data_IF_346291998717
#
_entry.id   IF_346291998717
#
_cell.length_a   1.000
_cell.length_b   1.000
_cell.length_c   1.000
_cell.angle_alpha   90.00
_cell.angle_beta   90.00
_cell.angle_gamma   90.00
#
_symmetry.space_group_name_H-M   'P 1'
#
loop_
_entity.id
_entity.type
_entity.pdbx_description
1 polymer ?
#
# COMPACT_ATOMS: atom_id res chain seq x y z
N UNK A 1 -9.91 32.55 21.31
CA UNK A 1 -10.62 31.71 20.30
C UNK A 1 -9.19 30.90 19.70
N UNK A 2 -9.45 29.33 20.09
CA UNK A 2 -8.63 28.57 19.25
C UNK A 2 -9.06 28.37 17.67
N UNK A 3 -7.60 28.24 16.59
CA UNK A 3 -8.14 28.19 15.24
C UNK A 3 -8.24 26.58 15.41
N UNK A 4 -9.20 26.64 14.51
CA UNK A 4 -10.07 25.20 14.03
C UNK A 4 -8.64 24.23 13.80
N UNK A 5 -8.24 23.49 14.39
CA UNK A 5 -7.69 22.84 13.17
C UNK A 5 -8.10 22.10 12.17
N UNK A 6 -6.78 22.32 11.22
CA UNK A 6 -6.94 21.97 9.97
C UNK A 6 -6.94 20.48 9.74
N UNK A 7 -8.08 19.73 9.13
CA UNK A 7 -7.57 18.20 9.50
C UNK A 7 -6.12 17.66 8.42
N UNK A 8 -5.71 17.14 9.12
CA UNK A 8 -4.72 16.32 7.96
C UNK A 8 -5.00 15.89 6.74
N UNK A 9 -4.39 16.40 5.68
CA UNK A 9 -4.72 16.14 4.61
C UNK A 9 -4.30 14.67 3.99
N UNK A 10 -3.31 14.15 4.95
CA UNK A 10 -2.84 12.86 4.73
C UNK A 10 -3.96 11.88 5.31
N UNK A 11 -4.27 12.48 6.26
CA UNK A 11 -5.97 11.50 7.27
C UNK A 11 -6.55 11.69 6.14
N UNK A 12 -7.25 12.53 5.85
CA UNK A 12 -8.11 12.46 4.66
C UNK A 12 -8.02 11.48 2.96
N UNK A 13 -6.58 11.44 2.76
CA UNK A 13 -5.86 10.39 2.02
C UNK A 13 -6.21 9.01 2.33
N UNK A 14 -5.66 8.83 3.23
CA UNK A 14 -6.17 7.88 3.46
C UNK A 14 -7.31 6.71 3.80
N UNK A 15 -7.89 7.61 4.59
CA UNK A 15 -9.52 7.63 4.61
C UNK A 15 -10.21 7.10 3.25
N UNK A 16 -9.79 7.98 2.14
CA UNK A 16 -10.41 7.72 0.76
C UNK A 16 -9.88 6.77 0.17
N UNK A 17 -8.80 6.33 0.39
CA UNK A 17 -7.88 4.99 0.10
C UNK A 17 -9.06 4.07 0.17
N UNK A 18 -9.35 3.74 2.06
CA UNK A 18 -9.87 3.08 2.24
C UNK A 18 -11.22 2.46 1.59
N UNK A 19 -11.68 3.48 1.86
CA UNK A 19 -13.45 3.59 1.00
C UNK A 19 -13.19 3.06 -0.32
N UNK A 20 -12.01 3.42 -1.59
CA UNK A 20 -12.09 2.84 -2.42
C UNK A 20 -11.88 1.49 -2.29
N UNK A 21 -11.05 1.22 -1.60
CA UNK A 21 -10.43 -0.39 -1.44
C UNK A 21 -10.92 -1.26 -1.32
N UNK A 22 -12.51 -0.98 -0.31
CA UNK A 22 -13.36 -1.56 0.45
C UNK A 22 -14.38 -1.71 -0.53
N UNK A 23 -14.72 -0.24 -1.29
CA UNK A 23 -15.55 -0.49 -2.88
C UNK A 23 -15.47 -1.19 -3.95
N UNK A 24 -14.27 -1.53 -4.02
CA UNK A 24 -13.34 -1.56 -5.62
C UNK A 24 -12.71 -2.92 -5.47
N UNK A 25 -12.34 -3.36 -4.50
CA UNK A 25 -11.79 -4.85 -4.12
C UNK A 25 -12.07 -5.89 -3.01
N UNK A 26 -13.51 -7.06 -4.10
CA UNK A 26 -14.13 -7.10 -2.57
C UNK A 26 -13.46 -8.04 -2.03
N UNK A 27 -11.83 -8.59 -1.67
CA UNK A 27 -10.89 -9.23 -1.05
C UNK A 27 -10.67 -8.24 0.40
N UNK A 28 -11.03 -7.13 -0.39
CA UNK A 28 -9.70 -6.04 0.92
C UNK A 28 -11.32 -6.07 2.38
N UNK A 29 -12.45 -6.33 2.20
CA UNK A 29 -13.47 -6.72 2.84
C UNK A 29 -13.28 -7.91 3.65
N UNK A 30 -12.88 -8.90 3.21
CA UNK A 30 -12.76 -10.44 3.31
C UNK A 30 -11.54 -10.29 4.36
N UNK A 31 -10.28 -9.24 4.35
CA UNK A 31 -9.15 -9.15 4.73
C UNK A 31 -9.24 -8.35 6.04
N UNK A 32 -10.66 -7.74 6.40
CA UNK A 32 -10.89 -7.19 7.33
C UNK A 32 -9.71 -5.69 7.18
N UNK A 33 -9.42 -5.54 5.94
CA UNK A 33 -7.96 -4.36 6.14
C UNK A 33 -8.75 -2.71 6.56
N UNK A 34 -7.62 -2.39 7.09
CA UNK A 34 -7.55 -0.87 7.28
C UNK A 34 -6.20 -0.22 6.90
N UNK A 35 -6.57 1.06 6.27
CA UNK A 35 -5.65 2.04 5.87
C UNK A 35 -4.69 2.77 7.43
N UNK A 36 -3.60 2.82 7.69
CA UNK A 36 -2.91 3.15 8.58
C UNK A 36 -2.53 4.15 8.35
N UNK A 37 -1.30 5.13 8.63
CA UNK A 37 -0.60 6.02 8.38
C UNK A 37 -0.07 6.13 7.11
N UNK A 38 -0.03 7.09 6.78
CA UNK A 38 0.84 7.66 5.54
C UNK A 38 1.41 9.02 5.54
N UNK A 39 2.89 9.10 5.21
CA UNK A 39 3.40 9.85 5.89
C UNK A 39 4.29 10.61 4.42
N UNK A 40 3.91 10.63 3.54
CA UNK A 40 4.84 10.61 2.37
C UNK A 40 5.89 9.86 1.65
N UNK A 41 6.67 9.00 2.35
CA UNK A 41 7.31 7.93 2.44
C UNK A 41 6.86 6.39 2.48
N UNK A 42 6.07 6.22 3.67
CA UNK A 42 5.91 4.92 4.09
C UNK A 42 4.42 4.86 4.13
N UNK A 43 3.69 3.68 3.75
CA UNK A 43 2.22 3.38 4.22
C UNK A 43 2.06 2.03 5.42
N UNK A 44 1.30 2.57 6.27
CA UNK A 44 1.04 1.28 7.02
C UNK A 44 -0.70 0.54 6.83
N UNK A 45 -0.63 -0.55 6.75
CA UNK A 45 -2.00 -1.04 6.64
C UNK A 45 -2.18 -2.37 7.76
N UNK A 46 -3.26 -2.69 8.05
CA UNK A 46 -3.71 -3.82 9.07
C UNK A 46 -4.66 -4.56 8.61
N UNK A 47 -4.67 -5.52 9.38
CA UNK A 47 -5.84 -6.17 9.27
C UNK A 47 -5.69 -7.28 10.70
N UNK A 48 -6.90 -7.89 11.06
CA UNK A 48 -7.03 -8.51 12.04
C UNK A 48 -6.55 -9.94 12.05
N UNK A 49 -5.63 -10.89 12.77
CA UNK A 49 -5.89 -12.17 12.76
C UNK A 49 -6.93 -13.15 12.17
N UNK A 50 -7.57 -12.55 13.23
CA UNK A 50 -9.25 -13.82 12.93
C UNK A 50 -9.74 -14.13 11.57
N UNK A 51 -9.92 -13.08 10.71
CA UNK A 51 -10.64 -13.69 9.28
C UNK A 51 -9.33 -13.93 8.75
N UNK A 52 -8.44 -13.91 8.84
CA UNK A 52 -6.66 -13.68 8.00
C UNK A 52 -6.60 -15.07 8.83
N UNK A 53 -6.68 -16.24 9.27
CA UNK A 53 -6.54 -17.60 9.55
C UNK A 53 -5.70 -18.49 8.50
N UNK A 54 -4.71 -19.32 8.51
CA UNK A 54 -4.67 -20.60 7.90
C UNK A 54 -5.36 -21.82 8.67
N UNK A 55 -4.85 -23.24 8.04
CA UNK A 55 -5.28 -24.19 9.08
C UNK A 55 -4.91 -24.28 10.48
N UNK A 56 -3.83 -23.82 10.80
CA UNK A 56 -3.18 -23.86 11.69
C UNK A 56 -3.10 -22.83 12.70
N UNK A 57 -4.13 -21.52 12.66
CA UNK A 57 -4.18 -20.47 13.49
C UNK A 57 -3.40 -19.12 13.65
N UNK A 58 -2.31 -19.61 12.80
CA UNK A 58 -1.64 -18.15 12.22
C UNK A 58 -1.84 -17.74 11.03
N UNK A 59 -1.56 -16.66 10.41
CA UNK A 59 -1.64 -15.46 9.17
C UNK A 59 -1.67 -16.86 8.14
N UNK A 60 -2.32 -16.86 7.51
CA UNK A 60 -2.30 -17.20 6.12
C UNK A 60 -1.62 -16.40 4.80
N UNK A 61 -0.62 -17.18 4.53
CA UNK A 61 0.34 -16.65 3.25
C UNK A 61 -0.19 -15.72 2.55
N UNK A 62 -1.12 -16.25 1.99
CA UNK A 62 -2.11 -15.62 0.69
C UNK A 62 -2.74 -14.10 1.03
N UNK A 63 -3.29 -14.02 3.01
CA UNK A 63 -3.32 -12.78 3.08
C UNK A 63 -2.10 -11.89 3.63
N UNK A 64 -1.18 -12.37 3.83
CA UNK A 64 -0.05 -11.83 3.95
C UNK A 64 0.69 -11.18 2.37
N UNK A 65 0.38 -12.08 1.21
CA UNK A 65 0.82 -11.77 -0.06
C UNK A 65 -0.42 -10.42 -0.48
N UNK A 66 -1.19 -10.67 -0.29
CA UNK A 66 -2.75 -9.89 -0.03
C UNK A 66 -2.16 -8.23 0.23
N UNK A 67 -1.91 -7.89 1.61
CA UNK A 67 -1.60 -7.08 2.03
C UNK A 67 -0.72 -6.27 1.67
N UNK A 68 0.80 -7.28 1.53
CA UNK A 68 1.76 -6.21 1.13
C UNK A 68 1.76 -5.76 -0.11
N UNK A 69 1.25 -6.27 -1.16
CA UNK A 69 1.07 -5.91 -2.89
C UNK A 69 0.31 -4.63 -2.61
N UNK A 70 -1.23 -4.58 -1.43
CA UNK A 70 -2.12 -3.82 -1.72
C UNK A 70 -1.06 -2.30 -0.99
N UNK A 71 -0.55 -2.98 0.06
CA UNK A 71 0.46 -1.83 0.67
C UNK A 71 1.12 -0.90 0.17
N UNK A 72 2.19 -1.58 -1.33
CA UNK A 72 2.81 -0.85 -1.93
C UNK A 72 1.84 -0.23 -3.29
N UNK A 73 0.97 -0.69 -3.73
CA UNK A 73 -0.38 -0.27 -4.68
C UNK A 73 -0.63 0.76 -4.29
N UNK A 74 -0.87 1.05 -2.80
CA UNK A 74 -1.34 2.01 -2.29
C UNK A 74 -0.34 3.39 -1.79
N UNK A 75 0.44 2.95 -1.92
CA UNK A 75 1.79 4.20 -1.68
C UNK A 75 2.28 4.67 -3.02
N UNK A 76 2.47 3.43 -4.01
CA UNK A 76 2.56 4.30 -5.35
C UNK A 76 1.25 5.06 -5.78
N UNK A 77 0.00 4.97 -5.41
CA UNK A 77 -1.29 5.73 -5.42
C UNK A 77 -1.23 7.01 -4.68
N UNK A 78 -1.23 7.01 -3.74
CA UNK A 78 -1.09 8.18 -2.77
C UNK A 78 0.06 9.26 -2.96
N UNK A 79 1.41 8.86 -3.42
CA UNK A 79 2.48 9.15 -4.04
C UNK A 79 1.91 10.17 -5.42
N UNK A 80 1.43 9.29 -6.40
CA UNK A 80 0.89 10.53 -7.46
C UNK A 80 -0.40 11.32 -6.88
N UNK A 81 -1.54 10.70 -6.27
CA UNK A 81 -2.35 12.25 -5.66
C UNK A 81 -2.40 12.91 -5.10
N UNK A 82 -0.74 12.68 -4.27
CA UNK A 82 -0.19 13.78 -2.82
C UNK A 82 0.26 14.92 -4.25
N UNK A 83 0.94 14.27 -5.33
CA UNK A 83 1.52 15.50 -6.82
C UNK A 83 0.66 16.29 -7.34
N UNK A 84 -0.73 15.87 -7.34
CA UNK A 84 -1.94 16.70 -7.98
C UNK A 84 -1.31 16.22 -9.74
N UNK A 85 -0.95 14.84 -9.68
CA UNK A 85 -0.73 14.35 -11.05
C UNK A 85 -2.17 13.85 -11.36
N UNK A 86 -2.38 13.79 -12.66
CA UNK A 86 -3.58 13.21 -13.25
C UNK A 86 -3.67 11.66 -12.52
N UNK A 87 -4.76 10.89 -12.58
CA UNK A 87 -5.47 9.83 -12.12
C UNK A 87 -4.72 8.31 -12.91
N UNK A 88 -4.11 7.61 -12.12
CA UNK A 88 -3.05 7.04 -12.70
C UNK A 88 -3.86 5.51 -12.84
N UNK A 89 -3.98 4.38 -13.37
CA UNK A 89 -4.02 2.85 -13.41
C UNK A 89 -2.54 2.35 -12.92
N UNK A 90 -2.51 1.40 -11.76
CA UNK A 90 -1.63 1.15 -11.33
C UNK A 90 -2.00 -0.23 -11.49
N UNK A 91 -0.35 -1.36 -12.24
CA UNK A 91 -0.63 -2.74 -12.05
C UNK A 91 0.76 -3.12 -10.92
N UNK A 92 0.77 -3.91 -10.44
CA UNK A 92 2.07 -4.70 -10.03
C UNK A 92 2.17 -5.81 -11.39
N UNK A 93 3.69 -5.41 -11.50
CA UNK A 93 4.44 -6.09 -12.57
C UNK A 93 5.09 -7.40 -12.36
N UNK A 94 5.96 -7.31 -11.30
CA UNK A 94 6.03 -8.57 -10.78
C UNK A 94 6.37 -8.35 -9.13
N UNK A 95 6.42 -9.22 -8.23
CA UNK A 95 6.85 -9.66 -6.97
C UNK A 95 7.71 -10.66 -6.70
N UNK A 96 8.27 -10.58 -5.50
CA UNK A 96 9.34 -11.85 -4.74
C UNK A 96 8.46 -11.69 -3.02
N UNK A 97 8.22 -12.76 -2.65
CA UNK A 97 7.70 -12.47 -1.14
C UNK A 97 9.02 -13.42 -0.38
N UNK A 98 8.93 -13.61 0.96
CA UNK A 98 9.99 -14.38 1.20
C UNK A 98 8.92 -14.08 3.01
N UNK A 99 8.42 -15.19 3.04
CA UNK A 99 7.74 -15.75 4.44
C UNK A 99 9.04 -16.03 5.07
N UNK A 100 9.27 -15.75 6.51
CA UNK A 100 10.07 -16.09 7.03
C UNK A 100 10.18 -16.84 8.32
N UNK A 101 8.85 -16.18 9.05
CA UNK A 101 8.10 -16.93 10.28
C UNK A 101 6.80 -16.62 9.93
N UNK A 102 6.06 -17.39 10.98
CA UNK A 102 4.53 -17.60 11.40
C UNK A 102 3.87 -16.14 12.12
N UNK A 103 2.79 -15.59 11.73
CA UNK A 103 2.73 -14.67 12.67
C UNK A 103 1.10 -15.05 13.35
N UNK A 104 1.28 -14.44 14.80
CA UNK A 104 0.30 -14.87 15.49
C UNK A 104 -0.72 -14.19 16.46
N UNK A 105 -0.48 -12.89 15.57
CA UNK A 105 -0.97 -11.53 16.26
C UNK A 105 -1.55 -10.86 14.71
N UNK A 106 -2.81 -9.98 15.68
CA UNK A 106 -2.81 -9.01 14.03
C UNK A 106 -1.66 -8.66 13.05
N UNK A 107 -2.35 -8.34 12.00
CA UNK A 107 -1.18 -8.48 10.68
C UNK A 107 -1.00 -6.64 10.43
N UNK A 108 0.33 -6.13 10.43
CA UNK A 108 0.73 -5.20 10.56
C UNK A 108 1.58 -4.76 9.68
N UNK A 109 2.21 -4.39 8.31
CA UNK A 109 2.44 -4.49 6.93
C UNK A 109 2.58 -2.65 6.73
N UNK A 110 4.22 -2.68 6.65
CA UNK A 110 4.56 -0.93 6.50
C UNK A 110 5.19 -1.10 4.70
N UNK A 111 4.69 -0.29 3.79
CA UNK A 111 5.27 -0.03 2.53
C UNK A 111 5.94 0.79 2.57
N UNK A 112 7.52 0.99 1.87
CA UNK A 112 8.17 1.59 1.49
C UNK A 112 8.84 1.91 0.06
N UNK A 113 9.57 3.04 -0.17
CA UNK A 113 10.21 3.03 -1.48
C UNK A 113 11.46 2.11 -1.16
N UNK A 114 12.57 1.49 -2.13
CA UNK A 114 13.61 1.27 -1.93
C UNK A 114 14.88 2.26 -1.67
N UNK A 115 14.98 3.67 -2.36
CA UNK A 115 15.81 4.25 -2.25
C UNK A 115 14.96 5.07 -2.04
N UNK A 116 15.31 6.55 -0.43
CA UNK A 116 14.68 7.98 -0.06
C UNK A 116 14.27 8.57 -1.58
N UNK A 117 14.93 9.14 -2.85
CA UNK A 117 14.03 9.63 -4.07
C UNK A 117 13.50 9.06 -5.00
N UNK A 118 13.13 7.66 -4.75
CA UNK A 118 12.15 6.61 -5.67
C UNK A 118 11.12 7.42 -5.63
N UNK A 119 10.14 7.63 -4.30
CA UNK A 119 8.50 7.97 -4.71
C UNK A 119 8.48 9.26 -5.68
N UNK A 120 9.69 10.48 -5.53
CA UNK A 120 9.74 11.35 -6.28
C UNK A 120 9.96 11.64 -7.28
N UNK A 121 11.18 10.58 -7.84
CA UNK A 121 11.48 10.44 -9.54
C UNK A 121 10.59 9.89 -10.33
N UNK A 122 9.61 8.70 -9.34
CA UNK A 122 8.45 7.89 -9.85
C UNK A 122 6.84 9.06 -9.99
N UNK A 123 6.80 9.68 -9.47
CA UNK A 123 5.89 10.98 -9.55
C UNK A 123 6.09 11.63 -10.40
N UNK A 124 7.47 12.27 -10.61
CA UNK A 124 8.25 13.23 -11.73
C UNK A 124 7.76 13.10 -13.43
N UNK A 125 8.42 11.32 -13.17
CA UNK A 125 8.93 10.33 -14.50
C UNK A 125 7.02 10.03 -14.90
N UNK A 126 6.03 9.74 -14.24
CA UNK A 126 4.44 9.87 -14.60
C UNK A 126 4.25 11.08 -14.75
N UNK A 127 4.22 12.39 -14.10
CA UNK A 127 3.88 13.68 -14.58
C UNK A 127 4.41 13.69 -16.10
N UNK A 128 5.85 14.01 -16.09
CA UNK A 128 6.37 14.07 -17.60
C UNK A 128 5.40 13.71 -18.70
N UNK A 129 5.79 11.93 -18.38
CA UNK A 129 5.54 11.09 -19.40
C UNK A 129 4.15 9.96 -19.74
N UNK A 130 3.59 10.19 -18.39
CA UNK A 130 1.97 9.63 -18.51
C UNK A 130 2.09 8.07 -18.01
N UNK A 131 3.51 7.40 -17.87
CA UNK A 131 3.68 6.35 -17.75
C UNK A 131 5.20 6.61 -16.75
N UNK A 132 4.92 5.48 -15.53
CA UNK A 132 6.05 5.30 -14.76
C UNK A 132 6.36 3.90 -14.36
N UNK A 133 7.89 3.87 -13.58
CA UNK A 133 8.30 2.52 -13.01
C UNK A 133 8.60 2.69 -11.46
N UNK A 134 8.21 1.80 -10.77
CA UNK A 134 8.50 1.97 -9.51
C UNK A 134 8.82 0.54 -8.79
N UNK A 135 10.33 0.30 -8.20
CA UNK A 135 10.76 -0.82 -7.12
C UNK A 135 10.16 -0.59 -5.64
N UNK A 136 9.11 -0.90 -4.97
CA UNK A 136 8.99 -0.81 -3.80
C UNK A 136 9.31 -2.07 -2.69
N UNK A 137 9.37 -1.70 -1.39
CA UNK A 137 9.28 -2.82 -0.64
C UNK A 137 8.28 -2.65 0.39
N UNK A 138 7.74 -4.12 0.74
CA UNK A 138 6.97 -4.04 2.21
C UNK A 138 7.46 -5.38 3.49
N UNK A 139 6.93 -5.21 4.35
CA UNK A 139 7.05 -6.44 5.36
C UNK A 139 5.88 -6.37 6.09
N UNK A 140 5.71 -7.31 6.78
CA UNK A 140 4.75 -8.06 8.00
C UNK A 140 5.92 -7.84 9.04
N UNK A 141 5.18 -7.09 10.39
CA UNK A 141 5.92 -6.58 11.96
C UNK A 141 6.90 -5.92 11.41
N UNK A 142 7.95 -6.37 12.20
CA UNK A 142 9.35 -5.43 12.95
C UNK A 142 10.33 -5.07 11.17
N UNK A 143 10.25 -4.06 10.72
CA UNK A 143 11.41 -4.04 9.94
C UNK A 143 12.67 -4.64 10.08
N UNK A 144 13.61 -4.58 11.49
CA UNK A 144 14.15 -5.42 11.93
C UNK A 144 14.35 -6.70 11.94
N UNK A 145 13.10 -7.14 12.25
CA UNK A 145 12.98 -8.94 12.27
C UNK A 145 11.16 -9.24 11.50
N UNK A 146 11.32 -8.74 10.31
CA UNK A 146 10.13 -8.80 9.79
C UNK A 146 9.94 -10.80 9.83
N UNK A 147 8.06 -10.55 9.48
CA UNK A 147 7.68 -12.21 9.53
C UNK A 147 7.61 -12.65 7.95
N UNK A 148 7.34 -11.02 7.28
CA UNK A 148 7.42 -11.59 5.81
C UNK A 148 7.53 -10.68 5.24
N UNK A 149 8.29 -10.64 4.04
CA UNK A 149 9.10 -9.25 3.34
C UNK A 149 8.68 -9.44 1.79
N UNK A 150 8.31 -8.46 1.21
CA UNK A 150 7.72 -8.54 -0.16
C UNK A 150 8.62 -7.45 -1.18
N UNK A 151 9.74 -7.35 -2.03
CA UNK A 151 10.01 -7.11 -2.97
C UNK A 151 8.88 -6.84 -4.94
N UNK A 152 8.48 -5.37 -4.88
CA UNK A 152 7.97 -5.92 -6.11
C UNK A 152 8.11 -4.27 -7.27
N UNK A 153 7.74 -4.66 -8.63
CA UNK A 153 7.69 -3.47 -9.08
C UNK A 153 6.66 -3.45 -9.48
N UNK A 154 5.97 -1.68 -9.36
CA UNK A 154 4.70 -1.51 -10.05
C UNK A 154 5.03 -0.64 -10.96
N UNK A 155 3.73 -0.93 -12.11
CA UNK A 155 3.88 0.37 -13.34
C UNK A 155 2.38 1.29 -12.97
N UNK A 156 2.60 2.12 -13.50
CA UNK A 156 1.31 3.41 -13.95
C UNK A 156 1.54 3.87 -14.52
N UNK A 157 0.23 4.01 -15.28
CA UNK A 157 -0.66 4.52 -16.33
C UNK A 157 -1.44 5.50 -16.59
N UNK A 158 -1.08 6.38 -17.47
CA UNK A 158 -2.05 7.02 -17.09
C UNK A 158 -3.74 7.15 -17.75
N UNK A 159 -4.73 7.40 -16.43
CA UNK A 159 -6.36 6.44 -17.03
C UNK A 159 -6.63 7.34 -18.56
N UNK A 160 -7.22 6.10 -19.53
CA UNK A 160 -7.72 7.02 -20.14
C UNK A 160 -9.18 6.96 -20.03
N UNK A 161 -9.62 8.49 -20.65
CA UNK A 161 -11.10 8.50 -20.46
C UNK A 161 -11.62 7.36 -20.79
N UNK A 162 -12.21 6.59 -20.78
CA UNK A 162 -13.18 5.44 -21.84
C UNK A 162 -14.39 6.67 -22.67
N UNK A 163 -13.92 6.96 -23.77
CA UNK A 163 -15.47 7.60 -24.29
C UNK A 163 -16.37 7.07 -24.62
#
# INVERSE_FOLDING_TARGET
>A
VAEPVRPDPRAAATAALQAELLATIPLTRALALEVGRFDGQTLQLRAPLAPNINDKGCAFGGSLASLLILACWGLAKLAIEESGAAPADLYVQDSTIHYLAPVWTDLEVLAQAEEDAALAGFVAQYAEHGKARISLSACVGSAAAPAARMQARFVAKRRELKS
#
